data_IF_188861707802
#
_entry.id   IF_188861707802
#
_cell.length_a   1.000
_cell.length_b   1.000
_cell.length_c   1.000
_cell.angle_alpha   90.00
_cell.angle_beta   90.00
_cell.angle_gamma   90.00
#
_symmetry.space_group_name_H-M   'P 1'
#
loop_
_entity.id
_entity.type
_entity.pdbx_description
1 polymer ?
#
# COMPACT_ATOMS: atom_id res chain seq x y z
N UNK A 1 -13.68 -23.18 -18.66
CA UNK A 1 -14.04 -23.09 -17.19
C UNK A 1 -14.63 -20.99 -17.29
N UNK A 2 -15.99 -21.17 -16.87
CA UNK A 2 -16.49 -20.10 -17.25
C UNK A 2 -16.31 -18.71 -16.97
N UNK A 3 -16.52 -17.27 -17.71
CA UNK A 3 -16.25 -15.77 -17.45
C UNK A 3 -16.78 -15.67 -15.91
N UNK A 4 -18.22 -16.60 -15.82
CA UNK A 4 -18.79 -16.23 -14.53
C UNK A 4 -17.95 -16.00 -13.48
N UNK A 5 -17.15 -17.17 -13.11
CA UNK A 5 -16.05 -17.58 -12.26
C UNK A 5 -15.03 -16.74 -11.53
N UNK A 6 -14.77 -16.11 -12.85
CA UNK A 6 -13.50 -14.53 -12.41
C UNK A 6 -14.82 -14.33 -11.74
N UNK A 7 -15.72 -13.56 -12.60
CA UNK A 7 -16.44 -12.05 -12.24
C UNK A 7 -16.65 -12.03 -11.07
N UNK A 8 -17.13 -13.30 -9.99
CA UNK A 8 -17.49 -13.60 -9.04
C UNK A 8 -16.33 -13.60 -7.75
N UNK A 9 -14.79 -14.18 -8.09
CA UNK A 9 -13.30 -14.35 -7.28
C UNK A 9 -13.14 -12.82 -7.36
N UNK A 10 -13.64 -11.73 -8.08
CA UNK A 10 -13.30 -10.37 -8.24
C UNK A 10 -14.28 -9.41 -7.20
N UNK A 11 -14.63 -9.71 -6.73
CA UNK A 11 -15.32 -9.02 -5.99
C UNK A 11 -14.23 -8.31 -4.91
N UNK A 12 -13.52 -7.30 -5.29
CA UNK A 12 -13.34 -6.23 -4.30
C UNK A 12 -11.83 -6.20 -3.35
N UNK A 13 -11.35 -7.40 -3.40
CA UNK A 13 -9.81 -7.50 -2.20
C UNK A 13 -9.03 -5.82 -3.04
N UNK A 14 -9.24 -4.80 -2.51
CA UNK A 14 -8.11 -3.18 -2.89
C UNK A 14 -7.13 -3.71 -2.02
N UNK A 15 -5.95 -3.38 -2.56
CA UNK A 15 -5.03 -2.84 -1.25
C UNK A 15 -5.20 -2.29 -0.59
N UNK A 16 -5.06 -2.32 1.16
CA UNK A 16 -5.57 -2.17 2.40
C UNK A 16 -4.40 -0.91 2.97
N UNK A 17 -3.04 -1.20 2.17
CA UNK A 17 -2.44 -0.31 3.09
C UNK A 17 -1.27 -0.20 1.69
N UNK A 18 -0.42 0.95 2.18
CA UNK A 18 0.20 1.40 1.26
C UNK A 18 2.07 1.17 1.53
N UNK A 19 2.38 0.20 1.45
CA UNK A 19 3.63 -0.74 1.63
C UNK A 19 4.75 -0.25 1.27
N UNK A 20 4.62 0.71 -0.01
CA UNK A 20 5.30 1.77 -0.71
C UNK A 20 5.66 2.76 -0.10
N UNK A 21 7.00 3.01 0.82
CA UNK A 21 7.07 4.38 1.54
C UNK A 21 7.32 5.24 0.51
N UNK A 22 7.31 6.77 0.43
CA UNK A 22 8.07 7.91 -0.14
C UNK A 22 9.39 8.25 -0.67
N UNK A 23 9.95 7.12 0.02
CA UNK A 23 11.36 7.92 -0.39
C UNK A 23 11.44 6.01 -1.98
N UNK A 24 10.86 6.08 -1.78
CA UNK A 24 10.79 4.71 -2.83
C UNK A 24 11.73 3.73 -3.16
N UNK A 25 12.68 3.66 -3.75
CA UNK A 25 14.03 3.24 -3.30
C UNK A 25 15.22 3.19 -2.73
N UNK A 26 16.07 2.36 -2.37
CA UNK A 26 17.08 2.67 -1.77
C UNK A 26 18.37 3.68 -2.97
N UNK A 27 19.21 4.24 -2.11
CA UNK A 27 19.73 5.11 -3.41
C UNK A 27 20.46 4.11 -3.91
N UNK A 28 20.89 4.29 -5.43
CA UNK A 28 21.18 3.21 -6.78
C UNK A 28 20.74 2.18 -6.87
N UNK A 29 19.36 1.84 -6.33
CA UNK A 29 18.40 0.81 -6.94
C UNK A 29 17.06 0.78 -7.79
N UNK A 30 17.37 0.14 -8.73
CA UNK A 30 16.24 0.70 -9.88
C UNK A 30 14.54 -0.48 -9.42
N UNK A 31 14.81 -1.30 -8.72
CA UNK A 31 13.93 -2.20 -9.23
C UNK A 31 13.50 -2.82 -7.64
N UNK A 32 12.43 -2.91 -7.66
CA UNK A 32 11.73 -3.40 -6.08
C UNK A 32 10.77 -4.63 -6.18
N UNK A 33 10.93 -5.90 -5.41
CA UNK A 33 9.67 -6.99 -5.42
C UNK A 33 9.39 -6.67 -3.79
N UNK A 34 8.55 -6.95 -3.27
CA UNK A 34 7.85 -7.14 -2.33
C UNK A 34 6.41 -7.95 -1.82
N UNK A 35 6.48 -8.01 -0.79
CA UNK A 35 5.51 -9.04 -0.23
C UNK A 35 4.84 -8.41 1.43
N UNK A 36 3.56 -8.09 1.41
CA UNK A 36 3.14 -7.54 3.23
C UNK A 36 1.73 -8.49 3.30
N UNK A 37 1.63 -8.13 4.86
CA UNK A 37 0.27 -8.70 4.96
C UNK A 37 -0.08 -8.21 6.04
N UNK A 38 -1.38 -7.67 5.89
CA UNK A 38 -2.22 -6.85 7.33
C UNK A 38 -3.53 -7.26 8.05
N UNK A 39 -3.60 -6.98 9.19
CA UNK A 39 -5.15 -7.15 9.97
C UNK A 39 -5.73 -6.18 9.56
N UNK A 40 -6.86 -6.08 9.03
CA UNK A 40 -8.24 -5.46 9.28
C UNK A 40 -8.84 -5.56 10.40
N UNK A 41 -8.92 -4.45 11.33
CA UNK A 41 -10.03 -4.65 12.66
C UNK A 41 -11.69 -4.61 12.62
N UNK A 42 -11.88 -5.02 13.18
CA UNK A 42 -13.46 -4.96 13.17
C UNK A 42 -14.00 -3.23 13.10
N UNK A 43 -15.14 -3.06 12.37
CA UNK A 43 -15.76 -1.74 12.45
C UNK A 43 -16.63 -1.97 14.10
N UNK A 44 -16.65 -0.60 14.61
CA UNK A 44 -16.84 -0.27 16.33
C UNK A 44 -18.53 -0.21 15.84
N UNK A 45 -19.04 -1.21 17.02
CA UNK A 45 -20.12 -1.15 17.09
C UNK A 45 -20.86 -2.67 15.71
N UNK A 46 -20.17 -3.07 15.46
CA UNK A 46 -20.88 -4.18 14.30
C UNK A 46 -19.88 -5.59 14.66
N UNK A 47 -21.00 -6.54 14.51
CA UNK A 47 -20.20 -7.55 14.74
C UNK A 47 -19.45 -8.38 13.34
N UNK A 48 -18.04 -7.95 13.18
CA UNK A 48 -17.46 -8.60 12.32
C UNK A 48 -16.21 -9.12 13.32
N UNK A 49 -15.59 -10.18 12.80
CA UNK A 49 -14.17 -10.42 13.00
C UNK A 49 -13.36 -9.83 12.12
N UNK A 50 -11.74 -9.79 12.90
CA UNK A 50 -10.47 -9.80 12.15
C UNK A 50 -10.54 -10.07 10.68
N UNK A 51 -10.09 -9.46 9.89
CA UNK A 51 -9.43 -10.05 8.82
C UNK A 51 -8.15 -9.71 7.70
N UNK A 52 -7.50 -11.26 7.56
CA UNK A 52 -6.23 -10.83 7.32
C UNK A 52 -6.64 -10.27 5.26
N UNK A 53 -5.21 -9.72 5.02
CA UNK A 53 -5.11 -8.97 3.78
C UNK A 53 -3.36 -9.48 3.50
N UNK A 54 -3.49 -9.63 2.15
CA UNK A 54 -2.27 -9.60 1.45
C UNK A 54 -1.75 -8.72 0.63
N UNK A 55 -0.61 -8.43 0.41
CA UNK A 55 -0.28 -7.53 -1.33
C UNK A 55 1.38 -8.13 -1.67
N UNK A 56 1.15 -8.68 -2.98
CA UNK A 56 2.47 -8.51 -3.82
C UNK A 56 2.49 -7.37 -4.74
N UNK A 57 3.95 -7.40 -4.53
CA UNK A 57 4.20 -6.17 -5.50
C UNK A 57 5.42 -6.43 -6.33
N UNK A 58 5.80 -5.65 -7.68
CA UNK A 58 6.67 -5.55 -8.22
C UNK A 58 6.83 -3.99 -8.69
N UNK A 59 7.80 -3.26 -8.81
CA UNK A 59 8.00 -1.79 -8.69
C UNK A 59 9.52 -1.58 -9.73
N UNK A 60 9.54 -0.39 -10.98
CA UNK A 60 10.53 -0.19 -11.53
C UNK A 60 10.36 0.73 -12.05
N UNK A 61 11.79 1.43 -11.71
CA UNK A 61 12.13 2.85 -11.91
C UNK A 61 12.08 3.17 -13.17
N UNK A 62 11.35 4.06 -14.01
CA UNK A 62 11.67 3.97 -15.60
C UNK A 62 11.83 5.33 -15.91
N UNK A 63 12.09 6.49 -15.00
CA UNK A 63 12.44 7.26 -15.31
C UNK A 63 12.70 7.72 -13.84
N UNK A 64 14.00 9.16 -13.86
CA UNK A 64 14.63 9.80 -12.50
C UNK A 64 13.12 9.65 -11.66
N UNK A 65 12.07 10.40 -12.04
CA UNK A 65 11.03 11.12 -10.70
C UNK A 65 10.30 9.75 -11.02
N UNK A 66 10.06 8.94 -11.82
CA UNK A 66 8.66 7.74 -12.71
C UNK A 66 9.19 6.75 -11.92
N UNK A 67 8.20 5.52 -10.99
CA UNK A 67 8.12 4.37 -10.69
C UNK A 67 6.88 3.54 -11.36
N UNK A 68 6.62 2.54 -12.23
CA UNK A 68 5.57 2.08 -12.37
C UNK A 68 5.92 0.42 -11.35
N UNK A 69 4.86 0.24 -11.20
CA UNK A 69 4.04 -0.81 -10.74
C UNK A 69 3.01 -1.95 -10.36
N UNK A 70 3.58 -2.78 -10.59
CA UNK A 70 2.49 -4.51 -10.56
C UNK A 70 2.06 -5.34 -9.35
N UNK A 71 0.91 -4.90 -9.15
CA UNK A 71 0.71 -5.31 -7.88
C UNK A 71 -0.43 -6.33 -7.88
N UNK A 72 -0.54 -7.34 -6.56
CA UNK A 72 -1.27 -8.28 -6.65
C UNK A 72 -1.85 -8.22 -5.02
N UNK A 73 -3.05 -8.22 -4.53
CA UNK A 73 -3.91 -8.36 -3.12
C UNK A 73 -4.50 -9.12 -3.40
N UNK A 74 -4.40 -9.43 -2.21
CA UNK A 74 -5.44 -10.78 -1.92
C UNK A 74 -6.06 -10.93 -0.35
N UNK A 75 -7.15 -11.84 -0.13
CA UNK A 75 -7.60 -12.39 1.16
C UNK A 75 -7.79 -13.64 1.15
N UNK A 76 -8.63 -14.07 2.13
CA UNK A 76 -8.98 -15.66 2.20
C UNK A 76 -10.03 -15.98 1.10
N UNK A 77 -10.85 -14.90 0.74
CA UNK A 77 -12.08 -15.29 -0.39
C UNK A 77 -11.89 -14.69 -1.67
N UNK A 78 -10.69 -13.82 -1.88
CA UNK A 78 -10.66 -13.11 -3.40
C UNK A 78 -9.16 -12.91 -3.27
N UNK A 79 -8.80 -12.67 -5.22
CA UNK A 79 -7.40 -11.79 -5.16
C UNK A 79 -8.21 -10.94 -6.49
N UNK A 80 -7.24 -10.10 -6.34
CA UNK A 80 -7.13 -8.99 -7.56
C UNK A 80 -5.89 -8.68 -7.53
N UNK A 81 -5.86 -8.15 -9.04
CA UNK A 81 -4.33 -7.43 -9.83
C UNK A 81 -4.72 -6.05 -9.94
N UNK A 82 -3.15 -5.64 -9.81
CA UNK A 82 -3.51 -3.82 -10.49
C UNK A 82 -2.37 -3.25 -10.82
N UNK A 83 -1.97 -2.19 -10.30
CA UNK A 83 -1.04 -1.41 -11.14
C UNK A 83 -1.34 0.07 -10.52
N UNK A 84 0.53 0.80 -10.19
CA UNK A 84 0.41 1.63 -10.01
C UNK A 84 1.52 2.73 -10.79
N UNK A 85 1.02 3.96 -10.68
CA UNK A 85 1.79 5.03 -11.42
C UNK A 85 2.20 6.07 -10.35
N UNK A 86 3.94 5.90 -9.91
CA UNK A 86 4.38 6.62 -8.87
C UNK A 86 5.15 7.99 -9.07
N UNK A 87 4.83 9.08 -9.33
CA UNK A 87 5.78 10.34 -9.46
C UNK A 87 6.19 11.16 -8.53
N UNK A 88 8.08 11.37 -8.08
CA UNK A 88 8.33 11.63 -7.17
C UNK A 88 8.36 12.77 -7.30
N UNK A 89 7.59 13.43 -6.62
CA UNK A 89 8.16 15.44 -6.74
C UNK A 89 8.70 15.53 -6.12
N UNK A 90 9.49 15.59 -4.94
CA UNK A 90 10.47 16.06 -4.04
C UNK A 90 11.20 14.70 -3.17
N UNK A 91 12.26 14.70 -3.58
CA UNK A 91 13.52 13.75 -2.73
C UNK A 91 14.87 14.30 -2.76
N UNK A 92 15.16 14.30 -0.79
CA UNK A 92 16.12 14.64 -0.54
C UNK A 92 16.94 13.50 0.63
N UNK A 93 17.95 13.92 1.25
CA UNK A 93 18.48 12.74 2.13
C UNK A 93 17.75 12.71 3.41
N UNK A 94 16.71 13.32 4.18
CA UNK A 94 16.20 13.28 4.78
C UNK A 94 14.22 13.02 4.37
N UNK A 95 14.15 13.96 3.76
CA UNK A 95 12.68 14.35 3.34
C UNK A 95 12.25 13.41 1.85
N UNK A 96 11.17 12.96 1.67
CA UNK A 96 10.85 12.72 -0.07
C UNK A 96 9.31 12.62 0.27
N UNK A 97 8.53 13.01 -0.56
CA UNK A 97 7.46 13.27 -1.16
C UNK A 97 6.86 12.73 -2.75
N UNK A 98 5.79 12.25 -2.79
CA UNK A 98 5.25 11.20 -4.38
C UNK A 98 3.83 11.53 -4.22
N UNK A 99 3.57 11.55 -5.22
CA UNK A 99 1.88 11.34 -5.81
C UNK A 99 2.10 9.72 -6.53
N UNK A 100 1.12 9.31 -6.32
CA UNK A 100 0.93 7.61 -6.19
C UNK A 100 -0.32 7.45 -7.11
N UNK A 101 -0.34 7.25 -8.20
CA UNK A 101 -2.07 6.65 -8.59
C UNK A 101 -1.82 5.03 -8.97
N UNK A 102 -3.16 4.65 -8.39
CA UNK A 102 -3.45 3.10 -8.29
C UNK A 102 -4.80 2.83 -8.67
N UNK A 103 -4.34 1.50 -9.78
CA UNK A 103 -5.53 1.15 -10.67
C UNK A 103 -5.40 -0.31 -10.13
N UNK A 104 -6.73 -0.88 -10.39
CA UNK A 104 -7.28 -2.65 -10.22
C UNK A 104 -8.50 -2.86 -10.62
N UNK A 105 -9.06 -3.82 -10.63
CA UNK A 105 -10.36 -4.46 -10.70
C UNK A 105 -10.75 -4.30 -9.87
N UNK A 106 -12.03 -2.95 -9.77
CA UNK A 106 -12.60 -2.99 -8.97
C UNK A 106 -12.32 -1.83 -7.85
N UNK A 107 -11.01 -1.62 -7.68
CA UNK A 107 -10.86 -0.75 -7.26
C UNK A 107 -9.60 0.56 -7.64
N UNK A 108 -9.72 2.07 -7.62
CA UNK A 108 -8.80 3.05 -7.59
C UNK A 108 -7.92 3.89 -6.69
N UNK A 109 -7.20 4.36 -6.47
CA UNK A 109 -6.60 4.81 -5.50
C UNK A 109 -5.36 5.99 -5.76
N UNK A 110 -5.95 7.26 -5.48
CA UNK A 110 -5.01 8.63 -5.37
C UNK A 110 -4.24 8.56 -4.00
N UNK A 111 -3.13 8.52 -3.34
CA UNK A 111 -2.00 8.54 -3.02
C UNK A 111 -0.98 9.32 -2.81
N UNK A 112 -0.70 10.31 -1.79
CA UNK A 112 0.24 11.53 -1.40
C UNK A 112 1.25 11.05 -0.25
N UNK A 113 2.33 9.43 -0.84
CA UNK A 113 3.50 9.37 0.35
C UNK A 113 4.21 10.72 0.90
N UNK A 114 4.57 10.26 1.56
CA UNK A 114 5.41 11.03 2.60
C UNK A 114 6.56 10.59 3.20
N UNK A 115 7.98 11.22 3.75
CA UNK A 115 8.49 10.36 4.86
C UNK A 115 9.55 11.15 4.92
N UNK A 116 10.40 10.68 6.33
CA UNK A 116 11.11 11.60 6.60
C UNK A 116 11.85 10.80 7.73
N UNK A 117 13.49 11.07 7.42
CA UNK A 117 14.56 9.90 7.71
C UNK A 117 14.72 10.71 9.56
N UNK A 118 14.77 9.93 10.06
CA UNK A 118 14.81 9.39 12.04
C UNK A 118 16.81 9.30 11.71
N UNK A 119 16.72 8.71 12.89
CA UNK A 119 18.35 8.60 13.33
C UNK A 119 18.41 6.89 12.36
N UNK A 120 19.44 7.19 12.27
CA UNK A 120 19.94 5.96 11.38
C UNK A 120 19.39 5.78 9.68
N UNK A 121 19.56 5.03 9.57
CA UNK A 121 18.94 4.60 8.46
C UNK A 121 17.49 4.49 8.05
N UNK A 122 16.44 4.53 9.27
CA UNK A 122 15.27 3.94 9.51
C UNK A 122 14.34 5.68 9.05
N UNK A 123 13.18 5.09 8.67
CA UNK A 123 12.27 6.03 7.85
C UNK A 123 10.85 6.08 8.41
N UNK A 124 10.17 7.19 9.13
CA UNK A 124 8.82 7.52 9.11
C UNK A 124 8.55 7.99 8.23
N UNK A 125 7.31 7.52 8.15
CA UNK A 125 6.71 7.39 6.54
C UNK A 125 4.95 7.37 7.15
N UNK A 126 4.20 8.52 6.12
CA UNK A 126 2.82 8.25 5.57
C UNK A 126 2.66 8.64 4.66
N UNK A 127 1.21 7.89 3.85
CA UNK A 127 0.80 8.17 2.48
C UNK A 127 -0.71 8.25 2.42
N UNK A 128 -1.71 9.11 2.84
CA UNK A 128 -2.41 9.69 2.92
C UNK A 128 -3.66 8.92 1.44
N UNK A 129 -4.35 8.48 1.65
CA UNK A 129 -5.19 7.82 0.23
C UNK A 129 -6.16 7.77 0.21
N UNK A 130 -7.17 8.27 -0.86
CA UNK A 130 -8.41 8.44 -1.32
C UNK A 130 -8.49 7.66 -2.27
N UNK A 131 -9.26 6.35 -2.11
CA UNK A 131 -9.51 5.80 -3.23
C UNK A 131 -10.95 4.53 -2.99
N UNK A 132 -11.14 3.67 -3.55
CA UNK A 132 -12.28 3.10 -3.96
C UNK A 132 -12.06 1.51 -3.20
N UNK A 133 -13.00 0.87 -2.49
CA UNK A 133 -12.68 -0.68 -2.21
C UNK A 133 -14.13 -0.88 -2.73
N UNK A 134 -14.17 -1.85 -3.99
CA UNK A 134 -15.50 -1.95 -4.65
C UNK A 134 -16.23 -0.75 -5.14
N UNK A 135 -17.54 -0.80 -4.71
CA UNK A 135 -18.15 0.56 -4.70
C UNK A 135 -17.72 1.94 -4.15
N UNK A 136 -17.47 1.82 -2.76
CA UNK A 136 -17.46 2.26 -1.47
C UNK A 136 -15.86 2.87 -1.32
N UNK A 137 -16.34 4.17 -1.22
CA UNK A 137 -15.41 5.61 -1.11
C UNK A 137 -14.40 5.31 0.11
N UNK A 138 -13.09 5.14 -0.03
CA UNK A 138 -12.39 5.19 1.54
C UNK A 138 -11.16 6.44 1.77
N UNK A 139 -11.41 7.12 2.55
CA UNK A 139 -10.34 7.63 3.34
C UNK A 139 -8.83 6.71 3.94
N UNK A 140 -8.04 6.78 3.57
CA UNK A 140 -6.78 6.11 4.64
C UNK A 140 -5.54 6.99 4.99
N UNK A 141 -5.23 6.92 6.40
CA UNK A 141 -3.88 7.81 6.91
C UNK A 141 -2.69 6.55 7.24
N UNK A 142 -2.38 6.25 6.69
CA UNK A 142 -1.35 5.24 6.98
C UNK A 142 0.33 5.90 7.68
N UNK A 143 0.49 5.09 8.64
CA UNK A 143 1.71 5.64 9.39
C UNK A 143 2.46 4.31 9.58
N UNK A 144 3.86 4.71 9.15
CA UNK A 144 4.73 3.24 9.49
C UNK A 144 6.02 3.80 9.51
N UNK A 145 6.70 2.56 9.46
CA UNK A 145 8.54 3.16 9.87
C UNK A 145 8.79 1.81 8.27
N UNK A 146 9.82 2.19 8.05
CA UNK A 146 10.86 1.41 7.57
C UNK A 146 11.83 1.52 7.33
N UNK A 147 12.75 0.31 7.55
CA UNK A 147 14.43 -0.10 8.09
C UNK A 147 14.87 -0.62 6.82
N UNK A 148 16.18 -0.25 6.23
CA UNK A 148 16.75 -1.16 5.68
C UNK A 148 17.32 -2.29 6.46
N UNK A 149 17.70 -3.48 5.73
CA UNK A 149 18.14 -4.29 6.89
C UNK A 149 19.58 -4.84 6.23
N UNK A 150 20.37 -5.49 6.70
CA UNK A 150 21.41 -5.69 5.82
C UNK A 150 21.33 -6.09 4.37
N UNK A 151 22.34 -5.76 3.16
CA UNK A 151 21.80 -5.60 1.94
C UNK A 151 21.31 -5.19 1.28
N UNK A 152 20.25 -5.60 0.67
CA UNK A 152 19.14 -4.89 -0.62
C UNK A 152 17.88 -4.85 0.24
N UNK A 153 17.73 -5.69 1.14
CA UNK A 153 16.69 -5.77 2.20
C UNK A 153 15.97 -4.81 2.72
N UNK A 154 14.27 -4.23 3.12
CA UNK A 154 13.76 -3.26 3.88
C UNK A 154 12.99 -3.87 4.50
N UNK A 155 12.18 -3.65 5.75
CA UNK A 155 11.11 -4.17 6.74
C UNK A 155 10.35 -2.63 6.68
N UNK A 156 9.00 -3.27 6.71
CA UNK A 156 8.16 -1.95 6.88
C UNK A 156 7.11 -2.66 7.52
N UNK A 157 6.89 -1.93 8.65
CA UNK A 157 5.65 -1.89 9.58
C UNK A 157 4.95 -0.58 9.35
N UNK A 158 3.35 -1.22 9.58
CA UNK A 158 2.22 0.38 9.26
C UNK A 158 1.12 0.04 9.96
N UNK A 159 0.71 1.12 10.28
CA UNK A 159 -0.59 1.09 11.11
C UNK A 159 -1.27 2.07 10.30
N UNK A 160 -2.99 1.78 10.03
CA UNK A 160 -3.48 2.94 9.30
C UNK A 160 -4.77 2.95 9.70
N UNK A 161 -5.39 4.08 10.04
CA UNK A 161 -6.47 4.45 10.19
C UNK A 161 -7.16 4.83 8.81
N UNK A 162 -8.72 3.98 9.03
CA UNK A 162 -9.03 4.10 7.41
C UNK A 162 -11.12 4.53 7.31
N UNK A 163 -11.34 5.08 6.38
CA UNK A 163 -12.84 5.55 6.71
C UNK A 163 -13.26 5.21 6.06
N UNK A 164 -14.30 4.55 5.84
CA UNK A 164 -15.58 4.40 4.60
C UNK A 164 -16.76 4.99 4.74
N UNK A 165 -17.18 6.19 3.20
CA UNK A 165 -17.84 6.80 3.04
C UNK A 165 -17.66 7.98 4.33
N UNK A 166 -16.93 7.83 4.46
CA UNK A 166 -17.36 9.53 5.60
C UNK A 166 -17.94 9.34 6.96
N UNK A 167 -18.22 8.22 7.07
CA UNK A 167 -19.14 7.77 8.43
C UNK A 167 -18.36 7.62 9.66
N UNK A 168 -18.22 8.58 10.82
CA UNK A 168 -17.83 7.88 12.25
C UNK A 168 -17.95 6.48 12.44
N UNK A 169 -18.78 5.51 11.99
CA UNK A 169 -19.09 4.65 12.27
C UNK A 169 -18.44 3.61 11.97
N UNK A 170 -17.84 3.72 10.70
CA UNK A 170 -17.17 2.81 10.16
C UNK A 170 -15.73 2.90 9.83
N UNK A 171 -15.29 3.46 10.66
CA UNK A 171 -13.85 3.56 11.15
C UNK A 171 -13.08 2.26 11.37
N UNK A 172 -11.72 2.05 10.77
CA UNK A 172 -11.08 0.53 10.87
C UNK A 172 -9.13 1.08 11.09
N UNK A 173 -9.05 0.05 12.05
CA UNK A 173 -7.68 -0.04 12.56
C UNK A 173 -7.12 -0.93 11.80
N UNK A 174 -5.85 -0.89 10.91
CA UNK A 174 -5.48 -1.75 10.13
C UNK A 174 -3.81 -1.87 10.61
N UNK A 175 -2.55 -3.21 10.93
CA UNK A 175 -1.72 -3.44 11.27
C UNK A 175 -1.42 -4.24 10.38
N UNK A 176 -0.06 -3.65 9.89
CA UNK A 176 0.48 -4.44 8.82
C UNK A 176 2.54 -4.61 8.68
N UNK A 177 2.81 -6.01 8.14
CA UNK A 177 4.12 -5.49 8.03
C UNK A 177 4.27 -6.19 6.44
N UNK A 178 5.56 -5.47 6.02
CA UNK A 178 6.65 -6.01 5.12
C UNK A 178 8.00 -6.29 4.88
N UNK A 179 8.32 -6.96 3.47
CA UNK A 179 9.44 -6.76 3.28
C UNK A 179 9.34 -6.86 1.63
N UNK A 180 10.47 -6.10 1.66
CA UNK A 180 11.23 -5.90 0.50
C UNK A 180 12.78 -5.91 -0.42
N UNK A 181 13.10 -6.74 -1.22
CA UNK A 181 14.45 -6.97 -1.65
C UNK A 181 14.26 -5.78 -3.08
N UNK A 182 15.45 -4.75 -3.10
CA UNK A 182 15.70 -3.73 -3.92
C UNK A 182 17.14 -4.17 -4.50
N UNK A 183 16.75 -4.18 -6.32
CA UNK A 183 18.07 -4.48 -7.07
C UNK A 183 18.23 -3.20 -8.06
#
# INVERSE_FOLDING_TARGET
MSLSLVLTLALGCAPVQGFRPADGLMDGKTSEVGMGAAVLGPRPYVDERAHGVGQLWISKQVHKRVMLSGMGAFDVAAAALGGGLRLDVYKNRRVATAVEAELGFAWAALVVPASVRLVGPARLYTGPRLGTRGVNWAVDVPVGISMPLAGSWVVRAEYASSWVELRNYQHRHLVGLAVAYQY
#
